data_IF_647841767318
#
_entry.id   IF_647841767318
#
_cell.length_a   1.000
_cell.length_b   1.000
_cell.length_c   1.000
_cell.angle_alpha   90.00
_cell.angle_beta   90.00
_cell.angle_gamma   90.00
#
_symmetry.space_group_name_H-M   'P 1'
#
loop_
_entity.id
_entity.type
_entity.pdbx_description
1 polymer ?
#
# COMPACT_ATOMS: atom_id res chain seq x y z
N UNK A 1 -4.71 21.13 4.07
CA UNK A 1 -4.59 20.93 2.67
C UNK A 1 -3.24 20.64 2.74
N UNK A 2 -2.88 18.91 2.31
CA UNK A 2 -1.97 18.62 1.72
C UNK A 2 -1.63 18.91 0.13
N UNK A 3 -0.47 19.96 0.27
CA UNK A 3 -0.05 20.91 -1.01
C UNK A 3 0.09 19.70 -1.81
N UNK A 4 -0.92 19.01 -2.82
CA UNK A 4 -0.91 18.41 -4.03
C UNK A 4 0.67 19.65 -4.99
N UNK A 5 1.66 19.00 -4.30
CA UNK A 5 2.64 19.51 -5.52
C UNK A 5 2.76 19.62 -6.64
N UNK A 6 2.46 20.81 -6.86
CA UNK A 6 2.11 21.43 -8.03
C UNK A 6 2.54 19.94 -9.59
N UNK A 7 3.70 19.68 -9.05
CA UNK A 7 4.38 18.50 -10.04
C UNK A 7 3.36 17.14 -10.36
N UNK A 8 2.55 17.03 -9.48
CA UNK A 8 1.88 15.68 -9.65
C UNK A 8 1.11 15.70 -11.08
N UNK A 9 0.00 16.99 -10.81
CA UNK A 9 -0.95 16.83 -12.56
C UNK A 9 -0.04 17.21 -13.55
N UNK A 10 1.33 17.15 -13.60
CA UNK A 10 2.00 17.11 -14.72
C UNK A 10 2.55 16.01 -14.90
N UNK A 11 2.04 15.25 -14.19
CA UNK A 11 2.56 13.35 -14.26
C UNK A 11 1.65 13.08 -15.29
N UNK A 12 2.06 11.79 -16.20
CA UNK A 12 1.45 10.83 -17.41
C UNK A 12 0.36 9.97 -16.24
N UNK A 13 -0.78 9.77 -16.66
CA UNK A 13 -2.02 9.86 -16.35
C UNK A 13 -1.43 8.29 -15.20
N UNK A 14 -0.82 7.44 -15.92
CA UNK A 14 -0.54 6.37 -15.94
C UNK A 14 0.43 6.27 -14.16
N UNK A 15 1.33 7.15 -14.70
CA UNK A 15 2.33 7.83 -13.41
C UNK A 15 1.54 7.90 -11.91
N UNK A 16 0.34 8.76 -12.34
CA UNK A 16 -0.47 9.47 -11.01
C UNK A 16 -1.59 7.99 -10.57
N UNK A 17 -1.78 7.39 -11.85
CA UNK A 17 -2.52 5.75 -11.39
C UNK A 17 -1.62 5.32 -10.44
N UNK A 18 -0.04 4.68 -10.96
CA UNK A 18 0.43 4.41 -9.80
C UNK A 18 0.56 4.85 -8.76
N UNK A 19 0.84 5.58 -8.33
CA UNK A 19 0.92 6.40 -7.06
C UNK A 19 -0.73 6.20 -6.32
N UNK A 20 -1.08 6.48 -6.74
CA UNK A 20 -2.77 6.42 -6.04
C UNK A 20 -2.90 5.17 -5.29
N UNK A 21 -2.93 4.15 -6.64
CA UNK A 21 -3.33 2.75 -6.34
C UNK A 21 -1.90 2.05 -5.09
N UNK A 22 -0.60 2.63 -5.43
CA UNK A 22 0.08 2.16 -4.33
C UNK A 22 -0.52 2.68 -2.80
N UNK A 23 -0.98 4.46 -2.88
CA UNK A 23 -1.04 5.07 -1.59
C UNK A 23 -2.89 3.90 -0.93
N UNK A 24 -3.14 3.37 -1.49
CA UNK A 24 -4.46 2.97 -1.42
C UNK A 24 -3.78 1.31 -0.65
N UNK A 25 -3.10 0.66 -1.53
CA UNK A 25 -2.50 -0.20 -1.04
C UNK A 25 -1.91 0.04 0.72
N UNK A 26 -1.11 0.90 0.71
CA UNK A 26 -0.59 1.09 1.88
C UNK A 26 -1.93 1.44 2.85
N UNK A 27 -2.93 2.13 2.93
CA UNK A 27 -4.00 2.69 3.79
C UNK A 27 -4.38 0.81 3.75
N UNK A 28 -4.80 -0.29 3.04
CA UNK A 28 -5.15 -1.39 3.53
C UNK A 28 -4.17 -2.20 4.12
N UNK A 29 -2.96 -2.23 4.23
CA UNK A 29 -1.84 -2.64 4.94
C UNK A 29 -1.92 -2.52 6.35
N UNK A 30 -2.25 -1.01 6.02
CA UNK A 30 -1.92 -0.12 7.65
C UNK A 30 -3.00 -0.48 8.34
N UNK A 31 -4.89 -0.22 7.60
CA UNK A 31 -6.04 -1.30 8.30
C UNK A 31 -5.59 -2.50 8.73
N UNK A 32 -5.29 -3.16 8.15
CA UNK A 32 -4.79 -4.92 8.22
C UNK A 32 -4.08 -5.30 9.38
N UNK A 33 -3.06 -4.16 9.71
CA UNK A 33 -1.99 -4.55 10.51
C UNK A 33 -2.64 -4.19 11.58
N UNK A 34 -2.97 -2.62 11.75
CA UNK A 34 -4.17 -2.11 13.02
C UNK A 34 -5.43 -3.17 13.29
N UNK A 35 -5.88 -3.93 13.02
CA UNK A 35 -6.89 -4.87 12.97
C UNK A 35 -6.44 -6.26 13.32
N UNK A 36 -5.65 -6.49 13.20
CA UNK A 36 -5.04 -8.03 13.14
C UNK A 36 -4.91 -8.76 12.60
N UNK A 37 -5.55 -8.82 10.98
CA UNK A 37 -6.46 -9.34 9.82
C UNK A 37 -5.35 -9.56 9.10
N UNK A 38 -5.27 -11.05 8.24
CA UNK A 38 -4.78 -11.58 7.16
C UNK A 38 -5.11 -10.49 5.65
N UNK A 39 -3.68 -10.76 5.04
CA UNK A 39 -4.32 -10.01 3.71
C UNK A 39 -3.33 -11.66 3.10
N UNK A 40 -4.74 -11.49 1.32
CA UNK A 40 -4.26 -12.56 1.04
C UNK A 40 -4.14 -12.05 -0.96
N UNK A 41 -2.50 -12.10 -1.28
CA UNK A 41 -2.21 -11.30 -2.43
C UNK A 41 -1.84 -12.26 -3.13
N UNK A 42 -1.31 -12.18 -4.62
CA UNK A 42 -1.04 -12.89 -5.63
C UNK A 42 0.06 -12.75 -6.03
N UNK A 43 0.42 -14.07 -6.07
CA UNK A 43 2.07 -14.13 -5.92
C UNK A 43 2.45 -15.27 -7.03
N UNK A 44 3.40 -14.92 -8.26
CA UNK A 44 3.51 -16.10 -8.98
C UNK A 44 2.46 -16.90 -9.71
N UNK A 45 1.26 -16.37 -10.23
CA UNK A 45 -0.12 -16.52 -10.27
C UNK A 45 -0.92 -17.70 -9.20
N UNK A 46 -0.64 -17.08 -7.77
CA UNK A 46 -1.02 -17.81 -6.87
C UNK A 46 -1.90 -17.17 -5.72
N UNK A 47 -2.78 -17.70 -5.06
CA UNK A 47 -3.06 -16.86 -3.71
C UNK A 47 -2.36 -17.09 -3.10
N UNK A 48 -1.68 -16.12 -1.67
CA UNK A 48 -0.90 -16.03 -0.53
C UNK A 48 -1.17 -15.78 0.56
N UNK A 49 -1.51 -16.17 1.37
CA UNK A 49 -2.13 -15.62 2.61
C UNK A 49 -0.64 -14.99 3.57
N UNK A 50 -0.73 -13.86 3.71
CA UNK A 50 -0.15 -13.26 4.81
C UNK A 50 -0.65 -13.30 5.96
N UNK A 51 -0.25 -13.56 7.37
CA UNK A 51 -0.16 -14.07 8.60
C UNK A 51 -0.08 -12.23 9.57
N UNK A 52 -0.95 -12.28 10.23
CA UNK A 52 -1.23 -10.57 10.85
C UNK A 52 0.13 -10.32 11.44
N UNK A 53 1.48 -11.13 12.01
CA UNK A 53 2.27 -11.07 12.37
C UNK A 53 2.95 -10.00 11.08
N UNK A 54 2.93 -10.96 9.75
CA UNK A 54 4.11 -10.14 8.23
C UNK A 54 3.42 -9.08 7.86
N UNK A 55 1.61 -8.60 7.95
CA UNK A 55 1.49 -7.64 8.03
C UNK A 55 1.71 -6.56 8.66
N UNK A 56 2.15 -6.70 9.92
CA UNK A 56 2.11 -5.77 10.54
C UNK A 56 3.51 -4.99 10.92
N UNK A 57 4.72 -5.99 10.11
CA UNK A 57 6.06 -6.61 9.93
C UNK A 57 5.96 -5.22 8.59
N UNK A 58 5.32 -5.39 7.62
CA UNK A 58 5.00 -4.78 6.09
C UNK A 58 4.47 -3.24 6.58
N UNK A 59 3.56 -2.90 7.04
CA UNK A 59 3.32 -1.30 7.55
C UNK A 59 4.34 -1.04 8.34
N UNK A 60 4.95 -1.10 9.02
CA UNK A 60 6.55 -0.77 9.91
C UNK A 60 7.25 -0.49 8.98
N UNK A 61 7.43 -1.31 7.39
CA UNK A 61 8.81 -0.98 6.98
C UNK A 61 8.35 0.12 5.90
N UNK A 62 6.59 0.25 5.56
CA UNK A 62 6.11 1.38 4.74
C UNK A 62 6.58 2.81 5.41
N UNK A 63 6.62 2.92 6.48
CA UNK A 63 6.67 3.93 7.41
C UNK A 63 8.41 4.01 8.10
N UNK A 64 9.48 3.65 7.51
CA UNK A 64 10.68 3.98 7.47
C UNK A 64 11.30 4.17 6.31
N UNK A 65 10.65 4.17 5.32
CA UNK A 65 10.90 4.40 4.23
C UNK A 65 10.81 6.25 3.31
#
# INVERSE_FOLDING_TARGET
>A
MKRTRANFLRLPLEKRAEMAFREAVDEVIDEHARLGLPLYIGRNGKVVKLSPNKVRGLSRSNHHK
#
